data_IF_952062085361
#
_entry.id   IF_952062085361
#
_cell.length_a   1.000
_cell.length_b   1.000
_cell.length_c   1.000
_cell.angle_alpha   90.00
_cell.angle_beta   90.00
_cell.angle_gamma   90.00
#
_symmetry.space_group_name_H-M   'P 1'
#
loop_
_entity.id
_entity.type
_entity.pdbx_description
1 polymer ?
#
# COMPACT_ATOMS: atom_id res chain seq x y z
N UNK A 1 24.96 16.04 -22.08
CA UNK A 1 23.86 14.44 -22.55
C UNK A 1 22.59 14.98 -22.10
N UNK A 2 21.58 14.90 -22.44
CA UNK A 2 20.18 15.36 -21.53
C UNK A 2 19.97 14.32 -20.48
N UNK A 3 19.64 14.88 -19.18
CA UNK A 3 19.44 14.32 -18.23
C UNK A 3 17.91 13.57 -18.32
N UNK A 4 17.82 12.00 -18.07
CA UNK A 4 16.54 11.13 -18.23
C UNK A 4 15.83 11.72 -17.19
N UNK A 5 14.96 12.14 -17.17
CA UNK A 5 13.86 12.58 -16.25
C UNK A 5 13.60 10.93 -16.31
N UNK A 6 13.53 10.09 -15.43
CA UNK A 6 12.92 8.99 -15.09
C UNK A 6 11.28 9.48 -14.28
N UNK A 7 10.67 9.31 -15.14
CA UNK A 7 9.05 9.85 -15.09
C UNK A 7 8.51 8.31 -13.64
N UNK A 8 8.48 8.82 -12.78
CA UNK A 8 7.65 8.23 -11.28
C UNK A 8 6.77 7.17 -11.78
N UNK A 9 6.81 6.30 -12.43
CA UNK A 9 5.69 5.25 -12.83
C UNK A 9 5.02 4.88 -11.24
N UNK A 10 3.80 4.95 -11.46
CA UNK A 10 3.74 4.51 -9.81
C UNK A 10 3.34 3.33 -9.97
N UNK A 11 3.25 2.31 -8.68
CA UNK A 11 3.02 1.17 -8.87
C UNK A 11 2.20 0.38 -9.93
N UNK A 12 2.67 -0.82 -10.52
CA UNK A 12 1.27 -1.44 -10.47
C UNK A 12 -0.09 -1.34 -10.23
N UNK A 13 -0.92 -1.76 -10.84
CA UNK A 13 -2.16 -2.12 -10.57
C UNK A 13 -2.16 -3.74 -10.24
N UNK A 14 -2.41 -4.03 -8.62
CA UNK A 14 -2.26 -5.14 -8.70
C UNK A 14 -3.50 -6.45 -9.27
N UNK A 15 -4.46 -6.02 -9.28
CA UNK A 15 -5.94 -6.81 -9.64
C UNK A 15 -6.26 -5.81 -11.05
N UNK A 16 -5.65 -5.24 -11.78
CA UNK A 16 -5.79 -4.85 -13.13
C UNK A 16 -7.11 -3.86 -13.44
N UNK A 17 -7.91 -3.42 -12.22
CA UNK A 17 -8.82 -2.58 -12.13
C UNK A 17 -8.04 -1.21 -11.92
N UNK A 18 -8.69 -0.11 -12.10
CA UNK A 18 -8.05 1.66 -12.13
C UNK A 18 -7.73 1.69 -10.41
N UNK A 19 -7.10 1.74 -10.18
CA UNK A 19 -6.37 2.77 -9.03
C UNK A 19 -6.99 3.52 -8.46
N UNK A 20 -8.03 3.19 -7.58
CA UNK A 20 -8.76 4.17 -6.53
C UNK A 20 -7.65 4.55 -5.25
N UNK A 21 -7.51 5.83 -5.02
CA UNK A 21 -6.46 6.85 -3.60
C UNK A 21 -8.05 6.66 -2.63
N UNK A 22 -7.66 6.62 -1.57
CA UNK A 22 -8.55 6.77 -0.25
C UNK A 22 -7.23 7.06 0.98
N UNK A 23 -7.82 8.38 1.74
CA UNK A 23 -7.31 8.69 2.33
C UNK A 23 -7.52 8.30 4.14
N UNK A 24 -6.99 7.54 5.28
CA UNK A 24 -7.06 7.21 6.38
C UNK A 24 -6.51 7.99 7.28
N UNK A 25 -6.89 8.53 8.52
CA UNK A 25 -6.47 9.40 9.78
C UNK A 25 -6.87 8.19 10.24
N UNK A 26 -5.03 7.64 11.39
CA UNK A 26 -4.66 6.63 11.98
C UNK A 26 -4.00 7.85 13.40
N UNK A 27 -3.87 7.12 14.63
CA UNK A 27 -3.19 7.46 15.54
C UNK A 27 -1.64 7.07 15.30
N UNK A 28 -0.69 7.73 15.50
CA UNK A 28 0.43 7.01 15.54
C UNK A 28 0.69 5.83 16.41
N UNK A 29 0.13 5.28 16.93
CA UNK A 29 0.52 3.93 17.51
C UNK A 29 -0.36 2.95 16.40
N UNK A 30 -1.41 3.19 16.38
CA UNK A 30 -2.27 2.52 15.06
C UNK A 30 -1.47 2.38 13.76
N UNK A 31 -0.83 3.80 13.32
CA UNK A 31 -0.06 3.38 12.25
C UNK A 31 1.36 2.84 12.50
N UNK A 32 1.59 2.67 13.23
CA UNK A 32 3.18 1.92 13.30
C UNK A 32 2.73 0.44 13.87
N UNK A 33 1.71 -0.08 14.41
CA UNK A 33 1.28 -1.23 14.38
C UNK A 33 0.85 -1.71 13.40
N UNK A 34 0.34 -0.94 12.07
CA UNK A 34 -0.28 -1.59 10.78
C UNK A 34 1.35 -1.91 9.79
N UNK A 35 2.56 -0.87 9.87
CA UNK A 35 3.48 -1.72 9.84
C UNK A 35 4.10 -2.74 9.82
N UNK A 36 4.13 -2.89 11.48
CA UNK A 36 4.70 -4.18 12.11
C UNK A 36 3.67 -5.48 11.40
N UNK A 37 2.39 -5.31 11.28
CA UNK A 37 1.70 -6.61 10.55
C UNK A 37 1.79 -6.71 9.67
N UNK A 38 2.18 -5.58 8.21
CA UNK A 38 2.14 -5.72 6.99
C UNK A 38 3.80 -6.12 6.92
N UNK A 39 4.82 -5.92 7.84
CA UNK A 39 6.05 -6.46 7.51
C UNK A 39 5.76 -8.10 8.26
N UNK A 40 5.06 -8.36 9.26
CA UNK A 40 5.04 -10.09 9.72
C UNK A 40 4.42 -10.53 8.47
N UNK A 41 3.36 -9.80 7.90
CA UNK A 41 2.56 -11.41 6.58
C UNK A 41 3.49 -10.85 5.48
N UNK A 42 5.26 -10.68 5.36
CA UNK A 42 5.70 -10.30 4.18
C UNK A 42 4.98 -9.70 3.00
N UNK A 43 4.22 -8.61 3.74
CA UNK A 43 3.61 -8.08 2.66
C UNK A 43 3.81 -6.26 2.65
N UNK A 44 4.04 -5.15 1.74
CA UNK A 44 4.34 -3.96 2.16
C UNK A 44 2.68 -3.93 2.32
N UNK A 45 3.11 -2.21 3.06
CA UNK A 45 2.23 -1.45 3.60
C UNK A 45 0.50 -1.65 2.93
N UNK A 46 0.66 -1.29 1.80
CA UNK A 46 0.22 -0.79 0.45
C UNK A 46 -0.64 -2.47 -0.02
N UNK A 47 -0.31 -3.47 0.32
CA UNK A 47 -0.37 -4.86 -0.16
C UNK A 47 -1.28 -5.44 0.72
N UNK A 48 -1.04 -4.97 2.30
CA UNK A 48 -1.28 -5.59 3.47
C UNK A 48 -3.12 -4.89 3.44
N UNK A 49 -3.00 -3.47 3.64
CA UNK A 49 -4.29 -2.48 3.52
C UNK A 49 -5.36 -2.82 2.01
N UNK A 50 -4.77 -2.89 1.10
CA UNK A 50 -5.66 -3.61 0.15
C UNK A 50 -6.58 -4.89 0.40
N UNK A 51 -5.69 -5.87 0.80
CA UNK A 51 -5.78 -7.03 1.07
C UNK A 51 -6.84 -7.46 2.26
N UNK A 52 -6.29 -6.79 3.15
CA UNK A 52 -7.33 -6.27 4.53
C UNK A 52 -8.91 -5.39 3.78
N UNK A 53 -8.91 -4.11 2.96
CA UNK A 53 -10.03 -3.63 2.49
C UNK A 53 -10.92 -4.33 2.09
N UNK A 54 -10.42 -5.07 0.66
CA UNK A 54 -11.16 -6.40 -0.05
C UNK A 54 -11.75 -7.84 0.65
N UNK A 55 -11.02 -8.21 1.52
CA UNK A 55 -10.96 -9.37 2.41
C UNK A 55 -12.16 -9.20 3.92
N UNK A 56 -11.51 -8.32 4.33
CA UNK A 56 -12.27 -7.81 5.84
C UNK A 56 -11.37 -8.59 6.71
N UNK A 57 -10.18 -9.26 6.32
CA UNK A 57 -9.96 -10.32 7.37
C UNK A 57 -7.97 -10.21 6.84
N UNK A 58 -7.92 -10.16 8.30
CA UNK A 58 -6.23 -10.25 8.43
C UNK A 58 -5.29 -11.40 7.59
N UNK A 59 -4.69 -10.52 6.38
CA UNK A 59 -3.48 -11.34 6.23
C UNK A 59 -2.69 -12.48 6.69
#
# INVERSE_FOLDING_TARGET
MPEKIARKVGRPSLHGERKKSYSVTATKLAWDGLKEMAASSGLSLSEFLETLGRTKRLP
#
